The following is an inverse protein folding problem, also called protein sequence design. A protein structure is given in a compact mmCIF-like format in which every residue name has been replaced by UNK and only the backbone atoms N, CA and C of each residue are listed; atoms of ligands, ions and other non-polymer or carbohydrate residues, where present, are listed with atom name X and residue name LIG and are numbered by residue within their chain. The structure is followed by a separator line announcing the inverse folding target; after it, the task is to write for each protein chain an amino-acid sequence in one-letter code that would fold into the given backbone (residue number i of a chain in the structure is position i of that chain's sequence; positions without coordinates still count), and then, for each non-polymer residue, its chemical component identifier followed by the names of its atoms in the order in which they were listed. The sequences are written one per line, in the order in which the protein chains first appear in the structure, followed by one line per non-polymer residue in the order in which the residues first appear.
data_IF_654525595782
#
_entry.id   IF_654525595782
#
_cell.length_a   1.000
_cell.length_b   1.000
_cell.length_c   1.000
_cell.angle_alpha   90.00
_cell.angle_beta   90.00
_cell.angle_gamma   90.00
#
_symmetry.space_group_name_H-M   'P 1'
#
loop_
_entity.id
_entity.type
_entity.pdbx_description
1 polymer ?
#
# COMPACT_ATOMS: atom_id res chain seq x y z
N UNK A 1 -0.65 24.50 33.67
CA UNK A 1 -2.09 23.73 34.20
C UNK A 1 -2.32 23.56 32.95
N UNK A 2 -2.58 22.03 32.27
CA UNK A 2 -2.75 21.75 30.81
C UNK A 2 -4.50 21.94 30.66
N UNK A 3 -4.68 22.58 29.89
CA UNK A 3 -6.13 23.21 28.98
C UNK A 3 -6.77 21.69 29.14
N UNK A 4 -7.77 21.76 29.77
CA UNK A 4 -8.51 20.53 29.95
C UNK A 4 -9.43 20.58 28.56
N UNK A 5 -9.06 19.78 27.29
CA UNK A 5 -10.00 19.73 26.55
C UNK A 5 -11.68 18.81 26.89
N UNK A 6 -11.97 19.76 27.39
CA UNK A 6 -13.39 18.97 27.99
C UNK A 6 -14.54 19.12 26.71
N UNK A 7 -14.57 19.21 25.66
CA UNK A 7 -15.37 19.17 24.09
C UNK A 7 -15.29 17.94 24.14
N UNK A 8 -17.02 17.43 25.20
CA UNK A 8 -17.53 16.32 24.96
C UNK A 8 -17.58 15.97 23.50
N UNK A 9 -16.79 14.74 23.53
CA UNK A 9 -16.50 13.95 21.85
C UNK A 9 -17.64 13.14 21.56
N UNK A 10 -18.70 14.50 20.97
CA UNK A 10 -20.30 13.06 20.68
C UNK A 10 -19.37 12.44 19.22
N UNK A 11 -19.93 11.09 19.52
CA UNK A 11 -20.29 9.78 18.45
C UNK A 11 -20.48 10.77 16.86
N UNK A 12 -19.48 10.71 16.06
CA UNK A 12 -19.92 11.24 15.07
C UNK A 12 -20.92 10.11 13.96
N UNK A 13 -21.71 10.04 13.37
CA UNK A 13 -22.50 8.65 12.79
C UNK A 13 -21.62 9.09 11.24
N UNK A 14 -20.25 8.52 11.43
CA UNK A 14 -19.86 7.48 10.01
C UNK A 14 -20.17 6.65 9.49
N UNK A 15 -21.45 6.16 9.65
CA UNK A 15 -21.64 4.94 9.13
C UNK A 15 -21.87 4.59 7.50
N UNK A 16 -21.63 6.09 6.95
CA UNK A 16 -21.45 5.92 5.93
C UNK A 16 -19.76 5.76 5.30
N UNK A 17 -18.73 6.35 6.18
CA UNK A 17 -17.76 6.74 5.79
C UNK A 17 -16.76 5.03 5.60
N UNK A 18 -16.26 5.11 4.34
CA UNK A 18 -15.36 3.50 4.07
C UNK A 18 -14.35 4.20 4.75
N UNK A 19 -13.52 5.25 5.26
CA UNK A 19 -12.40 4.87 6.28
C UNK A 19 -12.95 5.24 7.77
N UNK A 20 -14.08 5.07 8.10
CA UNK A 20 -14.14 4.85 9.53
C UNK A 20 -13.85 3.69 10.74
N UNK A 21 -12.25 3.10 9.72
CA UNK A 21 -11.94 2.09 10.17
C UNK A 21 -13.01 1.13 10.98
N UNK A 22 -14.02 0.82 11.35
CA UNK A 22 -14.42 -0.29 11.47
C UNK A 22 -14.28 -2.03 10.51
N UNK A 23 -14.02 -2.27 10.82
CA UNK A 23 -13.74 -3.75 10.25
C UNK A 23 -15.09 -4.06 10.21
N UNK A 24 -15.57 -4.70 8.98
CA UNK A 24 -16.47 -5.76 8.69
C UNK A 24 -15.80 -7.03 9.17
N UNK A 25 -16.59 -7.66 10.22
CA UNK A 25 -16.08 -8.75 10.64
C UNK A 25 -16.08 -9.93 9.94
N UNK A 26 -15.52 -10.56 9.04
CA UNK A 26 -15.94 -11.40 7.75
C UNK A 26 -15.80 -12.49 9.72
N UNK A 27 -16.79 -13.01 9.33
CA UNK A 27 -17.43 -14.19 9.78
C UNK A 27 -16.45 -15.61 9.25
N UNK A 28 -16.06 -16.11 10.07
CA UNK A 28 -15.25 -17.27 9.84
C UNK A 28 -16.36 -18.78 10.35
N UNK A 29 -17.29 -18.78 9.17
CA UNK A 29 -17.95 -20.20 8.87
C UNK A 29 -17.22 -20.93 8.42
N UNK A 30 -15.93 -21.76 8.88
CA UNK A 30 -15.24 -22.32 8.39
C UNK A 30 -16.17 -24.02 8.60
N UNK A 31 -17.30 -24.26 7.80
CA UNK A 31 -17.72 -25.63 7.38
C UNK A 31 -18.08 -26.08 6.03
N UNK A 32 -16.50 -26.78 5.57
CA UNK A 32 -16.44 -27.41 4.23
C UNK A 32 -16.81 -26.86 2.88
N UNK A 33 -15.85 -26.79 2.30
CA UNK A 33 -16.45 -26.11 0.65
C UNK A 33 -15.82 -24.65 0.23
N UNK A 34 -14.89 -23.70 1.17
CA UNK A 34 -14.71 -22.29 1.15
C UNK A 34 -13.36 -22.43 0.43
N UNK A 35 -12.89 -24.23 -0.21
CA UNK A 35 -11.77 -23.89 -0.97
C UNK A 35 -11.67 -23.05 -2.31
N UNK A 36 -12.89 -22.85 -2.94
CA UNK A 36 -12.98 -22.75 -4.33
C UNK A 36 -13.17 -21.10 -3.90
N UNK A 37 -13.48 -20.78 -3.34
CA UNK A 37 -13.29 -18.95 -3.51
C UNK A 37 -12.18 -18.28 -3.34
N UNK A 38 -11.45 -18.97 -2.63
CA UNK A 38 -9.83 -18.77 -2.47
C UNK A 38 -9.14 -18.48 -4.01
N UNK A 39 -9.60 -20.04 -4.30
CA UNK A 39 -9.05 -19.79 -5.78
C UNK A 39 -9.20 -18.99 -6.76
N UNK A 40 -10.62 -18.51 -6.39
CA UNK A 40 -11.02 -17.62 -7.91
C UNK A 40 -10.73 -15.84 -7.00
N UNK A 41 -10.57 -15.61 -5.89
CA UNK A 41 -10.74 -14.12 -5.63
C UNK A 41 -8.72 -14.05 -5.79
N UNK A 42 -8.23 -15.35 -5.62
CA UNK A 42 -6.51 -15.57 -6.09
C UNK A 42 -6.07 -15.43 -7.68
N UNK A 43 -6.94 -16.15 -8.66
CA UNK A 43 -6.59 -15.79 -9.60
C UNK A 43 -6.80 -14.44 -10.56
N UNK A 44 -7.72 -13.59 -9.59
CA UNK A 44 -8.03 -12.22 -10.42
C UNK A 44 -6.71 -11.29 -9.76
N UNK A 45 -6.19 -11.74 -8.83
CA UNK A 45 -5.00 -11.35 -8.30
C UNK A 45 -3.38 -11.59 -8.62
N UNK A 46 -3.37 -12.54 -9.09
CA UNK A 46 -2.47 -12.60 -10.50
C UNK A 46 -2.08 -12.04 -11.15
N UNK A 47 -0.55 -11.63 -11.47
CA UNK A 47 -0.43 -10.36 -11.99
C UNK A 47 -0.08 -11.24 -13.50
N UNK A 48 -1.20 -10.00 -13.89
CA UNK A 48 -1.35 -10.93 -15.50
C UNK A 48 0.55 -10.61 -15.63
N UNK A 49 0.93 -11.34 -16.34
CA UNK A 49 2.52 -11.62 -16.75
C UNK A 49 2.58 -10.91 -17.30
N UNK A 50 3.62 -9.79 -16.28
CA UNK A 50 4.22 -7.98 -17.24
C UNK A 50 5.05 -8.73 -17.92
N UNK A 51 4.90 -8.52 -19.25
CA UNK A 51 5.48 -8.61 -20.36
C UNK A 51 6.54 -7.71 -20.36
N UNK A 52 8.05 -8.42 -19.83
CA UNK A 52 9.25 -7.57 -19.42
C UNK A 52 9.00 -6.12 -20.76
N UNK A 53 9.11 -4.77 -20.12
CA UNK A 53 9.02 -3.92 -20.36
C UNK A 53 10.71 -3.48 -21.21
N UNK A 54 11.22 -3.61 -22.38
CA UNK A 54 12.65 -3.77 -22.72
C UNK A 54 12.72 -2.14 -21.91
N UNK A 55 13.71 -2.46 -20.80
CA UNK A 55 14.46 -1.32 -20.44
C UNK A 55 14.88 -0.73 -21.62
N UNK A 56 14.77 0.88 -21.83
CA UNK A 56 15.56 1.67 -23.02
C UNK A 56 16.49 1.37 -22.55
N UNK A 57 17.77 1.05 -23.20
CA UNK A 57 19.05 0.51 -23.38
C UNK A 57 19.75 1.97 -23.64
N UNK A 58 19.02 3.29 -23.53
CA UNK A 58 19.73 4.77 -23.26
C UNK A 58 20.68 3.96 -22.75
N UNK A 59 22.20 4.69 -23.15
CA UNK A 59 23.58 5.29 -22.73
C UNK A 59 23.36 5.26 -21.23
N UNK A 60 23.98 4.25 -20.28
CA UNK A 60 24.14 4.47 -19.01
C UNK A 60 24.98 5.98 -18.62
N UNK A 61 24.39 6.15 -17.32
CA UNK A 61 24.43 7.61 -16.36
C UNK A 61 26.34 7.91 -16.75
N UNK A 62 26.87 8.72 -17.07
CA UNK A 62 28.13 8.90 -16.65
C UNK A 62 28.48 8.69 -15.27
N UNK A 63 29.27 8.09 -15.35
CA UNK A 63 29.80 7.25 -13.61
C UNK A 63 30.71 8.74 -13.26
N UNK A 64 30.52 8.93 -11.98
CA UNK A 64 31.06 10.19 -11.27
C UNK A 64 32.40 9.53 -10.70
N UNK A 65 33.05 10.13 -11.08
CA UNK A 65 34.96 9.95 -10.69
C UNK A 65 35.22 10.81 -8.97
N UNK A 66 36.15 10.06 -8.66
CA UNK A 66 36.60 10.83 -7.70
C UNK A 66 37.13 12.25 -7.42
N UNK A 67 37.50 12.44 -9.35
CA UNK A 67 37.91 14.13 -9.32
C UNK A 67 36.66 14.57 -9.21
N UNK A 68 35.69 14.50 -10.32
CA UNK A 68 34.03 15.03 -9.86
C UNK A 68 33.58 15.21 -8.59
N UNK A 69 33.81 14.64 -7.50
CA UNK A 69 33.56 15.12 -6.31
C UNK A 69 34.50 15.54 -5.80
N UNK A 70 35.87 15.48 -5.81
CA UNK A 70 36.75 16.30 -5.38
C UNK A 70 36.17 18.32 -5.27
N UNK A 71 36.06 18.62 -6.75
CA UNK A 71 35.75 19.65 -7.40
C UNK A 71 34.32 20.31 -6.96
N UNK A 72 33.67 19.61 -6.43
CA UNK A 72 32.09 20.22 -5.81
C UNK A 72 32.60 20.55 -4.14
N UNK A 73 33.50 20.39 -3.65
CA UNK A 73 33.53 20.39 -2.34
C UNK A 73 35.11 21.28 -2.08
N UNK A 74 35.43 22.30 -2.59
CA UNK A 74 36.42 23.17 -3.21
C UNK A 74 35.39 24.33 -3.56
#
# INVERSE_FOLDING_TARGET
TPVGNNQEQTPVDNTGDPRDGRETSLSSDEEGDDVPILTERQREKRPQFARETPVDRAQPPALITREDIANLIT
#
